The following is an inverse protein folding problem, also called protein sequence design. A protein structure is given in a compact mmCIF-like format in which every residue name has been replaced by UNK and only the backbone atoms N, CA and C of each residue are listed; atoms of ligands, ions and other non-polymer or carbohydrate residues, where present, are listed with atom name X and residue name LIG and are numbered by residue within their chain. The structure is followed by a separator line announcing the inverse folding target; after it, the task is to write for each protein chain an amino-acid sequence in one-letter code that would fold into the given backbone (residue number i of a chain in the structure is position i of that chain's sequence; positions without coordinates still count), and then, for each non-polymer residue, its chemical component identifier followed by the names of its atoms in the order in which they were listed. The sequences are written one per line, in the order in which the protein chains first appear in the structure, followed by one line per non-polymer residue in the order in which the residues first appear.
data_IF_828091061853
#
_entry.id   IF_828091061853
#
_cell.length_a   1.000
_cell.length_b   1.000
_cell.length_c   1.000
_cell.angle_alpha   90.00
_cell.angle_beta   90.00
_cell.angle_gamma   90.00
#
_symmetry.space_group_name_H-M   'P 1'
#
loop_
_entity.id
_entity.type
_entity.pdbx_description
1 polymer ?
#
# COMPACT_ATOMS: atom_id res chain seq x y z
N UNK A 1 16.87 -7.59 18.86
CA UNK A 1 17.18 -7.63 17.59
C UNK A 1 17.23 -6.17 16.48
N UNK A 2 17.75 -6.54 15.10
CA UNK A 2 17.80 -5.45 14.07
C UNK A 2 16.82 -5.41 13.16
N UNK A 3 16.17 -4.21 12.62
CA UNK A 3 14.85 -4.11 12.37
C UNK A 3 14.70 -5.26 11.06
N UNK A 4 15.52 -5.80 10.11
CA UNK A 4 15.36 -6.32 8.98
C UNK A 4 14.56 -8.04 9.77
N UNK A 5 15.70 -8.20 11.17
CA UNK A 5 15.34 -9.02 11.83
C UNK A 5 14.13 -9.58 12.12
N UNK A 6 13.74 -8.65 12.84
CA UNK A 6 12.24 -8.25 13.30
C UNK A 6 11.22 -8.76 12.42
N UNK A 7 11.16 -7.88 11.17
CA UNK A 7 10.62 -7.48 10.30
C UNK A 7 10.02 -9.27 9.72
N UNK A 8 11.73 -10.30 9.32
CA UNK A 8 11.44 -11.49 8.64
C UNK A 8 10.28 -12.40 10.14
N UNK A 9 11.26 -12.20 11.24
CA UNK A 9 10.29 -13.24 12.09
C UNK A 9 8.62 -12.65 12.25
N UNK A 10 8.35 -11.71 12.26
CA UNK A 10 6.86 -11.18 11.94
C UNK A 10 6.02 -11.86 11.30
N UNK A 11 6.92 -11.63 9.72
CA UNK A 11 6.28 -12.46 8.18
C UNK A 11 6.39 -13.55 8.28
N UNK A 12 7.03 -14.32 9.29
CA UNK A 12 6.97 -16.01 9.44
C UNK A 12 6.44 -16.13 10.69
N UNK A 13 5.34 -15.62 10.94
CA UNK A 13 4.46 -15.45 12.29
C UNK A 13 4.95 -16.14 13.54
N UNK A 14 6.72 -15.62 13.79
CA UNK A 14 7.25 -16.23 14.84
C UNK A 14 6.90 -15.54 16.06
N UNK A 15 6.86 -15.98 17.56
CA UNK A 15 6.58 -15.45 18.65
C UNK A 15 7.40 -14.81 18.87
N UNK A 16 7.31 -13.61 20.11
CA UNK A 16 8.47 -12.70 20.36
C UNK A 16 8.65 -13.14 21.72
N UNK A 17 9.83 -13.09 22.33
CA UNK A 17 9.79 -13.52 24.05
C UNK A 17 10.17 -11.87 24.52
N UNK A 18 10.62 -10.64 23.95
CA UNK A 18 10.41 -9.07 24.43
C UNK A 18 9.67 -8.40 23.30
N UNK A 19 8.55 -7.22 23.86
CA UNK A 19 8.07 -6.14 23.15
C UNK A 19 8.81 -5.47 22.23
N UNK A 20 10.15 -5.16 22.22
CA UNK A 20 11.26 -4.79 21.25
C UNK A 20 12.00 -5.17 20.20
N UNK A 21 11.07 -6.85 20.20
CA UNK A 21 11.21 -6.86 19.09
C UNK A 21 10.27 -7.52 18.38
N UNK A 22 8.89 -6.71 18.71
CA UNK A 22 7.80 -6.37 18.02
C UNK A 22 7.96 -5.10 16.96
N UNK A 23 8.07 -5.48 15.67
CA UNK A 23 8.59 -4.54 14.42
C UNK A 23 7.57 -3.33 14.43
N UNK A 24 7.89 -1.92 14.54
CA UNK A 24 7.30 -1.08 14.32
C UNK A 24 7.12 -0.18 12.87
N UNK A 25 6.29 -0.43 11.88
CA UNK A 25 5.59 -0.18 10.94
C UNK A 25 4.82 1.06 10.94
N UNK A 26 5.60 2.06 9.65
CA UNK A 26 4.80 3.55 9.57
C UNK A 26 4.73 3.54 8.14
N UNK A 27 3.82 4.58 7.82
CA UNK A 27 3.28 4.94 6.56
C UNK A 27 3.91 6.39 6.18
N UNK A 28 5.03 6.93 6.49
CA UNK A 28 5.42 8.58 6.73
C UNK A 28 5.72 8.99 4.99
N UNK A 29 4.70 9.40 4.46
CA UNK A 29 4.84 10.05 3.31
C UNK A 29 4.68 11.61 2.84
N UNK A 30 3.48 11.96 3.24
CA UNK A 30 3.13 13.43 2.88
C UNK A 30 3.75 14.29 4.30
N UNK A 31 3.53 13.30 5.06
CA UNK A 31 3.15 13.90 6.48
C UNK A 31 4.92 14.41 6.86
N UNK A 32 6.05 13.74 5.84
CA UNK A 32 7.25 14.22 6.15
C UNK A 32 7.84 15.84 6.03
N UNK A 33 6.52 16.42 4.77
CA UNK A 33 7.22 17.86 4.47
C UNK A 33 6.24 18.15 6.01
N UNK A 34 5.38 18.43 6.21
CA UNK A 34 4.52 18.92 7.04
C UNK A 34 5.51 18.72 8.58
N UNK A 35 6.17 17.90 8.62
CA UNK A 35 6.55 17.99 9.63
C UNK A 35 8.74 18.47 9.69
N UNK A 36 8.80 18.24 8.77
CA UNK A 36 10.13 18.89 8.19
C UNK A 36 9.74 20.64 8.01
N UNK A 37 8.48 21.29 7.89
CA UNK A 37 8.21 22.60 7.39
C UNK A 37 8.30 23.13 6.09
N UNK A 38 8.37 21.92 5.42
CA UNK A 38 8.76 21.88 3.87
C UNK A 38 6.93 21.86 3.14
N UNK A 39 6.92 23.01 2.11
CA UNK A 39 5.65 22.30 1.36
C UNK A 39 5.40 21.36 0.62
N UNK A 40 4.19 20.82 0.15
CA UNK A 40 3.67 19.34 -0.19
C UNK A 40 4.37 19.73 -1.74
N UNK A 41 4.52 20.93 -2.46
CA UNK A 41 5.05 21.24 -3.76
C UNK A 41 6.52 20.78 -3.46
N UNK A 42 7.10 20.88 -2.49
CA UNK A 42 8.56 20.64 -2.27
C UNK A 42 8.90 19.02 -2.82
N UNK A 43 8.14 18.70 -1.44
CA UNK A 43 8.65 17.13 -1.50
C UNK A 43 8.16 16.10 -2.41
N UNK A 44 6.66 17.07 -3.28
CA UNK A 44 6.48 16.37 -4.61
C UNK A 44 7.02 16.38 -6.19
N UNK A 45 7.71 17.30 -5.94
CA UNK A 45 8.75 18.07 -7.39
C UNK A 45 10.15 17.10 -7.20
N UNK A 46 10.91 17.12 -5.83
CA UNK A 46 12.19 16.62 -5.28
C UNK A 46 12.68 15.75 -4.26
N UNK A 47 12.86 14.81 -5.24
CA UNK A 47 13.29 14.02 -4.44
C UNK A 47 14.67 13.72 -3.00
N UNK A 48 15.04 14.83 -3.75
CA UNK A 48 16.06 15.02 -2.65
C UNK A 48 15.38 16.04 -1.53
N UNK A 49 15.02 16.91 -1.65
CA UNK A 49 13.88 17.59 -0.43
C UNK A 49 12.77 16.61 0.35
N UNK A 50 12.55 15.21 -0.39
CA UNK A 50 11.46 14.37 0.47
C UNK A 50 12.65 13.73 1.10
N UNK A 51 13.57 12.92 0.66
CA UNK A 51 14.48 12.43 1.66
C UNK A 51 15.17 13.01 2.75
N UNK A 52 15.68 14.46 2.30
CA UNK A 52 15.59 15.14 4.16
C UNK A 52 14.28 15.52 4.61
N UNK A 53 12.87 15.99 4.37
CA UNK A 53 11.89 15.68 4.74
C UNK A 53 11.76 14.37 5.41
N UNK A 54 12.06 13.42 5.06
CA UNK A 54 11.75 11.84 5.64
C UNK A 54 12.90 12.08 6.90
N UNK A 55 14.40 11.88 6.60
CA UNK A 55 15.01 12.00 7.77
C UNK A 55 15.07 12.83 9.11
N UNK A 56 14.51 14.14 8.50
CA UNK A 56 14.08 14.97 9.80
C UNK A 56 12.91 14.38 10.25
N UNK A 57 12.16 14.19 9.75
CA UNK A 57 10.84 13.23 10.23
C UNK A 57 11.07 11.89 11.19
N UNK A 58 12.33 10.98 10.99
CA UNK A 58 12.96 10.00 11.63
C UNK A 58 13.43 10.62 13.18
N UNK A 59 14.41 11.66 13.12
CA UNK A 59 14.88 12.56 13.79
C UNK A 59 14.21 13.27 14.80
N UNK A 60 12.66 13.56 14.29
CA UNK A 60 11.91 13.97 15.12
C UNK A 60 10.86 12.99 16.19
N UNK A 61 10.32 11.97 15.37
CA UNK A 61 8.90 11.22 16.32
C UNK A 61 9.98 9.96 16.52
N UNK A 62 11.24 9.34 16.08
CA UNK A 62 12.08 8.45 16.36
C UNK A 62 12.10 7.39 14.85
N UNK A 63 12.87 6.66 14.85
CA UNK A 63 12.97 5.75 13.96
C UNK A 63 12.54 4.40 14.21
N UNK A 64 11.43 3.93 12.56
CA UNK A 64 10.66 3.17 12.84
C UNK A 64 11.26 1.57 12.33
N UNK A 65 11.19 0.52 12.24
CA UNK A 65 12.08 -0.25 12.17
C UNK A 65 11.30 -0.85 10.14
N UNK A 66 10.30 0.02 9.73
CA UNK A 66 9.98 -0.12 8.86
C UNK A 66 9.18 1.15 8.19
N UNK A 67 9.13 1.18 7.01
CA UNK A 67 8.57 2.32 6.37
C UNK A 67 8.66 1.85 4.90
N UNK A 68 7.34 3.09 4.25
CA UNK A 68 7.64 2.90 2.74
C UNK A 68 8.67 4.28 2.25
N UNK A 69 9.00 3.35 0.81
CA UNK A 69 10.19 4.55 0.42
C UNK A 69 9.57 5.38 -0.66
N UNK A 70 8.12 4.95 -1.15
CA UNK A 70 7.80 5.59 -1.76
C UNK A 70 7.83 8.15 -1.55
N UNK A 71 8.14 8.23 -3.00
CA UNK A 71 7.81 9.71 -3.08
C UNK A 71 6.57 10.25 -3.32
N UNK A 72 5.77 10.93 -2.60
CA UNK A 72 4.73 11.50 -3.03
C UNK A 72 4.29 11.74 -4.46
N UNK A 73 4.98 12.54 -4.81
CA UNK A 73 5.40 12.93 -6.48
C UNK A 73 5.16 12.18 -7.23
N UNK A 74 6.13 10.95 -7.04
CA UNK A 74 6.09 9.61 -8.04
C UNK A 74 5.36 9.16 -7.53
N UNK A 75 4.47 8.48 -6.71
CA UNK A 75 3.24 8.20 -6.38
C UNK A 75 2.02 8.69 -7.12
N UNK A 76 1.48 9.97 -6.83
CA UNK A 76 1.06 10.92 -7.79
C UNK A 76 0.83 10.14 -9.30
N UNK A 77 1.79 10.08 -9.57
CA UNK A 77 2.32 10.06 -11.42
C UNK A 77 2.20 8.57 -11.67
N UNK A 78 2.09 7.78 -11.10
CA UNK A 78 1.93 6.22 -10.76
C UNK A 78 0.64 5.80 -10.64
N UNK A 79 -0.46 6.86 -10.05
CA UNK A 79 -1.36 6.86 -9.84
C UNK A 79 -2.61 6.05 -11.11
N UNK A 80 -3.59 5.30 -11.09
CA UNK A 80 -4.46 4.92 -12.15
C UNK A 80 -5.56 5.74 -12.42
N UNK A 81 -5.73 6.84 -11.47
CA UNK A 81 -6.59 7.70 -11.81
C UNK A 81 -5.83 9.30 -12.03
N UNK A 82 -6.75 10.22 -12.84
CA UNK A 82 -5.93 11.69 -12.80
C UNK A 82 -5.95 12.15 -11.58
N UNK A 83 -4.65 12.92 -10.94
CA UNK A 83 -4.55 13.50 -9.68
C UNK A 83 -4.56 14.73 -9.70
N UNK A 84 -4.70 15.47 -8.97
CA UNK A 84 -4.81 16.89 -8.96
C UNK A 84 -3.07 17.16 -7.86
N UNK A 85 -2.56 17.97 -8.33
CA UNK A 85 -1.31 18.15 -7.34
C UNK A 85 -0.69 19.20 -6.97
N UNK A 86 -0.41 19.27 -5.60
CA UNK A 86 -0.08 20.42 -5.04
C UNK A 86 1.32 21.16 -5.55
N UNK A 87 1.17 22.73 -5.63
CA UNK A 87 1.56 23.78 -6.43
C UNK A 87 1.45 24.16 -8.28
N UNK A 88 0.08 22.94 -8.63
CA UNK A 88 -0.14 22.96 -10.02
C UNK A 88 -1.47 22.93 -10.20
N UNK A 89 -2.53 22.26 -9.77
CA UNK A 89 -3.78 22.52 -9.61
C UNK A 89 -4.53 22.61 -8.41
N UNK A 90 -3.58 22.73 -7.51
CA UNK A 90 -4.05 23.00 -5.67
C UNK A 90 -2.84 23.81 -5.26
N UNK A 91 -2.79 24.50 -4.13
CA UNK A 91 -2.49 25.49 -3.47
C UNK A 91 -1.13 24.14 -3.05
N UNK A 92 0.36 24.92 -2.23
CA UNK A 92 1.31 24.57 -2.18
C UNK A 92 1.18 23.53 -1.18
N UNK A 93 0.50 23.93 -0.03
CA UNK A 93 0.57 22.97 1.04
C UNK A 93 -0.85 21.57 1.32
N UNK A 94 -1.19 21.66 -0.23
CA UNK A 94 -2.91 21.30 0.02
C UNK A 94 -2.41 19.37 0.07
N UNK A 95 -3.41 18.51 0.13
CA UNK A 95 -3.08 17.28 -0.08
C UNK A 95 -3.52 16.93 -1.47
N UNK A 96 -2.63 16.29 -2.35
CA UNK A 96 -3.01 15.58 -3.64
C UNK A 96 -4.30 15.42 -3.70
N UNK A 97 -4.86 15.24 -4.79
CA UNK A 97 -6.54 14.91 -4.58
C UNK A 97 -6.55 13.85 -6.05
N UNK A 98 -7.15 13.25 -5.83
CA UNK A 98 -7.65 11.90 -6.55
C UNK A 98 -8.81 12.64 -7.72
N UNK A 99 -8.93 12.48 -9.07
CA UNK A 99 -10.42 12.73 -9.78
C UNK A 99 -10.98 11.79 -10.29
N UNK A 100 -11.53 10.87 -9.47
CA UNK A 100 -12.89 9.82 -10.11
C UNK A 100 -13.50 10.52 -10.94
N UNK A 101 -13.29 9.83 -12.07
CA UNK A 101 -14.23 9.85 -13.55
C UNK A 101 -14.05 9.07 -14.36
N UNK A 102 -14.79 8.48 -15.47
CA UNK A 102 -14.96 7.48 -16.22
C UNK A 102 -13.96 7.59 -17.17
N UNK A 103 -12.76 6.79 -17.55
CA UNK A 103 -11.68 7.21 -18.24
C UNK A 103 -11.70 6.21 -19.21
N UNK A 104 -12.18 5.16 -18.80
CA UNK A 104 -12.35 3.77 -20.02
C UNK A 104 -13.90 3.91 -20.59
N UNK A 105 -13.67 3.32 -21.64
CA UNK A 105 -15.13 2.84 -22.56
C UNK A 105 -15.22 1.45 -22.25
N UNK A 106 -16.57 1.09 -22.10
CA UNK A 106 -16.95 -0.32 -22.35
C UNK A 106 -16.08 -1.33 -23.34
N UNK A 107 -15.63 -0.84 -24.41
CA UNK A 107 -15.13 -1.66 -25.77
C UNK A 107 -13.42 -1.79 -24.96
N UNK A 108 -12.96 -0.82 -24.32
CA UNK A 108 -11.99 -1.07 -23.92
C UNK A 108 -11.51 -2.51 -23.14
N UNK A 109 -12.82 -2.86 -22.44
CA UNK A 109 -12.48 -4.99 -21.36
C UNK A 109 -11.67 -5.64 -22.89
N UNK A 110 -12.27 -5.74 -23.97
CA UNK A 110 -12.61 -5.93 -25.32
C UNK A 110 -10.92 -5.73 -25.50
N UNK A 111 -10.85 -4.86 -25.39
CA UNK A 111 -9.29 -3.80 -25.95
C UNK A 111 -8.13 -4.61 -25.38
N UNK A 112 -8.19 -4.82 -23.61
CA UNK A 112 -7.60 -5.13 -22.50
C UNK A 112 -7.17 -6.53 -23.13
N UNK A 113 -8.74 -7.49 -22.92
CA UNK A 113 -8.67 -8.98 -22.95
C UNK A 113 -7.75 -9.45 -24.39
N UNK A 114 -7.86 -8.97 -25.39
CA UNK A 114 -7.41 -8.57 -26.97
C UNK A 114 -6.02 -8.62 -26.72
N UNK A 115 -5.30 -7.27 -26.66
CA UNK A 115 -4.59 -7.08 -26.75
C UNK A 115 -3.24 -6.65 -26.13
N UNK A 116 -3.86 -7.48 -24.84
CA UNK A 116 -3.50 -7.23 -23.18
C UNK A 116 -2.77 -6.19 -22.82
N UNK A 117 -3.02 -5.95 -21.07
CA UNK A 117 -3.24 -4.92 -20.13
C UNK A 117 -1.63 -3.86 -20.51
N UNK A 118 -0.66 -4.20 -20.76
CA UNK A 118 0.34 -3.39 -20.53
C UNK A 118 0.74 -2.53 -21.62
N UNK A 119 0.19 -2.70 -22.82
CA UNK A 119 0.19 -1.85 -23.96
C UNK A 119 -1.42 -1.11 -23.97
N UNK A 120 -2.51 -1.34 -23.16
CA UNK A 120 -3.64 -0.56 -23.34
C UNK A 120 -3.21 0.46 -22.57
N UNK A 121 -2.55 -0.20 -20.67
CA UNK A 121 -2.19 0.69 -20.36
C UNK A 121 -1.09 2.16 -20.28
N UNK A 122 0.02 1.80 -21.33
CA UNK A 122 0.69 2.78 -21.70
C UNK A 122 0.15 4.11 -22.19
N UNK A 123 -1.34 3.41 -23.32
CA UNK A 123 -1.88 4.59 -23.75
C UNK A 123 -2.81 5.50 -22.67
N UNK A 124 -3.45 4.67 -21.87
CA UNK A 124 -4.28 5.15 -20.91
C UNK A 124 -3.22 6.09 -19.88
N UNK A 125 -2.24 5.65 -19.69
CA UNK A 125 -1.26 6.79 -18.44
C UNK A 125 -0.61 8.01 -19.50
N UNK A 126 -0.24 7.66 -20.72
CA UNK A 126 -0.11 8.70 -21.70
C UNK A 126 -1.19 9.91 -21.48
N UNK A 127 -2.21 9.19 -21.48
CA UNK A 127 -3.82 10.60 -21.50
C UNK A 127 -4.47 10.89 -20.57
N UNK A 128 -4.11 10.31 -19.53
CA UNK A 128 -4.52 10.80 -18.31
C UNK A 128 -3.53 11.98 -17.44
N UNK A 129 -2.22 12.13 -17.82
CA UNK A 129 -1.15 12.88 -17.12
C UNK A 129 -2.01 14.40 -17.93
N UNK A 130 -1.76 15.43 -17.14
CA UNK A 130 -1.99 16.98 -17.42
C UNK A 130 -0.44 17.43 -17.50
N UNK A 131 -0.19 18.29 -18.52
CA UNK A 131 -0.52 17.67 -20.05
C UNK A 131 -0.26 16.26 -20.33
N UNK A 132 -1.24 15.87 -21.36
CA UNK A 132 -0.89 14.48 -21.85
C UNK A 132 0.95 14.31 -22.49
N UNK A 133 0.95 13.13 -22.03
CA UNK A 133 2.14 12.26 -22.45
C UNK A 133 2.58 11.63 -23.79
N UNK A 134 3.57 11.57 -24.36
CA UNK A 134 3.97 10.65 -25.40
C UNK A 134 4.38 9.36 -24.52
N UNK A 135 4.66 8.48 -25.10
CA UNK A 135 5.03 6.88 -24.68
C UNK A 135 6.65 7.20 -24.07
N UNK A 136 7.56 7.82 -24.86
CA UNK A 136 9.09 8.07 -24.51
C UNK A 136 8.89 9.10 -23.39
N UNK A 137 7.91 9.72 -23.43
CA UNK A 137 8.41 10.88 -21.86
C UNK A 137 7.04 10.04 -20.89
N UNK A 138 6.89 9.21 -20.85
CA UNK A 138 6.01 8.27 -20.12
C UNK A 138 7.28 7.17 -19.55
N UNK A 139 7.94 6.67 -20.15
CA UNK A 139 8.87 5.50 -20.14
C UNK A 139 10.13 6.16 -19.18
N UNK A 140 10.55 7.50 -19.69
CA UNK A 140 11.58 8.26 -18.79
C UNK A 140 11.25 8.43 -17.78
N UNK A 141 9.88 9.20 -17.90
CA UNK A 141 9.38 8.79 -16.29
C UNK A 141 9.18 7.73 -15.30
N UNK A 142 8.81 6.66 -15.65
CA UNK A 142 8.81 5.67 -15.27
C UNK A 142 10.00 5.58 -14.80
N UNK A 143 11.51 5.47 -15.38
CA UNK A 143 12.95 5.73 -15.31
C UNK A 143 13.10 6.36 -14.24
N UNK A 144 12.78 7.61 -14.06
CA UNK A 144 12.97 8.40 -12.90
C UNK A 144 12.26 7.79 -11.54
N UNK A 145 10.92 7.15 -11.80
CA UNK A 145 10.50 6.54 -10.64
C UNK A 145 11.36 5.63 -10.05
N UNK A 146 12.03 4.54 -10.69
CA UNK A 146 13.04 3.82 -10.68
C UNK A 146 13.84 4.42 -9.61
N UNK A 147 14.65 5.51 -10.57
CA UNK A 147 16.18 5.98 -10.31
C UNK A 147 15.69 6.35 -8.11
N UNK A 148 14.54 7.47 -8.45
CA UNK A 148 14.22 7.38 -7.41
C UNK A 148 13.89 6.86 -5.85
N UNK A 149 13.02 5.48 -6.46
CA UNK A 149 13.37 4.54 -5.38
C UNK A 149 14.04 3.96 -5.03
N UNK A 150 15.27 3.48 -5.73
CA UNK A 150 16.31 3.20 -5.26
C UNK A 150 17.43 3.68 -4.48
N UNK A 151 17.51 5.30 -5.29
CA UNK A 151 17.62 6.18 -3.75
C UNK A 151 16.83 6.35 -2.37
N UNK A 152 16.12 6.30 -2.49
CA UNK A 152 14.77 6.35 -0.87
C UNK A 152 15.27 4.96 -0.11
N UNK A 153 15.36 3.98 -0.84
CA UNK A 153 15.92 2.59 -0.28
C UNK A 153 16.83 2.78 0.27
N UNK A 154 18.13 2.98 -0.53
CA UNK A 154 19.01 2.93 -0.35
C UNK A 154 19.46 3.88 1.41
N UNK A 155 18.66 5.17 1.11
CA UNK A 155 19.18 6.11 2.19
C UNK A 155 18.26 5.49 3.35
N UNK A 156 17.14 4.60 3.25
CA UNK A 156 16.60 4.17 4.60
C UNK A 156 17.37 3.26 5.30
N UNK A 157 17.86 2.38 4.46
CA UNK A 157 18.88 1.19 4.63
C UNK A 157 19.90 1.81 5.56
N UNK A 158 20.85 3.05 5.01
CA UNK A 158 21.98 3.60 5.94
C UNK A 158 21.22 4.30 6.90
N UNK A 159 20.00 4.37 7.21
CA UNK A 159 19.23 4.90 8.59
C UNK A 159 18.52 4.02 9.37
N UNK A 160 19.15 2.28 8.85
CA UNK A 160 18.29 1.58 9.61
C UNK A 160 16.89 1.03 9.41
N UNK A 161 16.25 1.90 8.50
CA UNK A 161 14.99 1.22 8.33
C UNK A 161 14.62 0.85 7.18
N UNK A 162 13.83 -0.68 7.26
CA UNK A 162 13.75 -1.59 6.34
C UNK A 162 12.63 -0.61 5.16
N UNK A 163 12.76 -0.98 4.04
CA UNK A 163 11.58 -0.68 2.92
C UNK A 163 11.26 -1.96 2.89
N UNK A 164 9.46 -1.51 3.24
CA UNK A 164 8.40 -2.38 3.34
C UNK A 164 8.05 -3.87 2.54
N UNK A 165 7.99 -2.54 0.95
CA UNK A 165 8.12 -3.34 -0.43
C UNK A 165 9.29 -3.04 -0.82
N UNK A 166 9.22 -3.76 -2.23
CA UNK A 166 10.33 -3.33 -3.48
C UNK A 166 9.62 -3.10 -4.25
N UNK A 167 8.14 -3.14 -4.65
CA UNK A 167 7.65 -2.32 -5.88
C UNK A 167 6.37 -2.70 -5.19
N UNK A 168 5.28 -1.97 -6.27
CA UNK A 168 3.80 -1.84 -6.10
C UNK A 168 3.11 -2.59 -7.18
N UNK A 169 2.01 -3.14 -6.88
CA UNK A 169 1.19 -3.83 -8.12
C UNK A 169 -0.36 -3.57 -7.29
N UNK A 170 -1.52 -3.26 -8.16
CA UNK A 170 -2.59 -2.85 -8.02
C UNK A 170 -3.44 -4.33 -8.07
N UNK A 171 -4.22 -4.39 -7.50
CA UNK A 171 -5.57 -5.72 -8.11
C UNK A 171 -6.10 -5.28 -9.02
N UNK A 172 -6.50 -6.62 -10.63
CA UNK A 172 -7.07 -6.15 -11.86
C UNK A 172 -8.15 -5.33 -11.49
N UNK A 173 -9.11 -5.86 -10.36
CA UNK A 173 -10.65 -5.51 -10.39
C UNK A 173 -10.30 -4.45 -9.33
N UNK A 174 -9.22 -3.87 -8.39
CA UNK A 174 -9.27 -2.99 -7.73
C UNK A 174 -8.83 -1.59 -9.09
N UNK A 175 -8.00 -1.58 -9.98
CA UNK A 175 -7.22 -0.96 -11.15
C UNK A 175 -8.45 -0.85 -12.01
N UNK A 176 -9.58 -1.61 -12.39
CA UNK A 176 -10.93 -1.55 -13.11
C UNK A 176 -11.89 -0.35 -12.55
N UNK A 177 -12.14 -0.57 -11.38
CA UNK A 177 -12.85 -0.05 -10.44
C UNK A 177 -12.48 1.45 -10.26
N UNK A 178 -11.57 1.96 -10.50
CA UNK A 178 -10.64 3.70 -10.65
C UNK A 178 -10.79 3.98 -11.73
N UNK A 179 -10.19 3.00 -12.92
CA UNK A 179 -10.47 3.36 -14.36
C UNK A 179 -11.46 3.66 -14.80
N UNK A 180 -12.70 2.69 -14.55
CA UNK A 180 -13.84 2.91 -15.25
C UNK A 180 -14.85 3.69 -14.23
N UNK A 181 -14.32 4.27 -13.10
CA UNK A 181 -15.30 4.88 -12.43
C UNK A 181 -15.86 4.01 -11.21
N UNK A 182 -16.11 3.88 -9.88
CA UNK A 182 -16.52 2.77 -9.43
C UNK A 182 -18.22 1.96 -9.86
N UNK A 183 -19.17 3.74 -9.90
CA UNK A 183 -20.16 3.36 -10.13
C UNK A 183 -20.50 2.27 -11.25
N UNK A 184 -19.81 2.64 -12.64
CA UNK A 184 -19.90 2.28 -13.96
C UNK A 184 -19.25 0.96 -14.16
N UNK A 185 -18.44 1.00 -13.41
CA UNK A 185 -17.55 -0.65 -13.16
C UNK A 185 -18.91 -1.49 -11.95
N UNK A 186 -19.64 -1.46 -11.22
CA UNK A 186 -20.08 -2.27 -10.29
C UNK A 186 -21.53 -2.76 -11.47
N UNK A 187 -22.38 -1.35 -11.92
CA UNK A 187 -23.00 -1.43 -13.32
C UNK A 187 -22.46 -2.57 -14.31
N UNK A 188 -21.44 -2.67 -14.84
CA UNK A 188 -21.12 -3.35 -15.88
C UNK A 188 -20.74 -4.71 -15.23
N UNK A 189 -20.38 -5.01 -13.57
CA UNK A 189 -20.28 -6.50 -13.06
C UNK A 189 -21.46 -7.02 -13.46
N UNK A 190 -22.86 -6.70 -13.61
CA UNK A 190 -23.99 -7.30 -13.77
C UNK A 190 -24.43 -7.46 -15.07
N UNK A 191 -24.28 -6.48 -15.84
CA UNK A 191 -24.51 -6.45 -17.31
C UNK A 191 -23.34 -6.84 -18.60
N UNK A 192 -21.86 -6.94 -18.07
CA UNK A 192 -21.20 -7.10 -19.12
C UNK A 192 -20.51 -8.37 -18.15
N UNK A 193 -20.49 -9.28 -17.07
CA UNK A 193 -19.68 -10.06 -16.49
C UNK A 193 -18.60 -10.78 -17.69
N UNK A 194 -19.22 -11.65 -18.27
CA UNK A 194 -17.76 -12.18 -19.46
C UNK A 194 -16.91 -11.06 -20.07
N UNK A 195 -17.26 -9.99 -20.29
CA UNK A 195 -16.31 -9.19 -20.81
C UNK A 195 -15.40 -8.65 -19.84
N UNK A 196 -15.71 -8.28 -18.42
CA UNK A 196 -15.06 -8.01 -17.30
C UNK A 196 -13.90 -9.38 -16.46
N UNK A 197 -14.47 -10.54 -16.75
CA UNK A 197 -14.10 -11.91 -16.54
C UNK A 197 -12.62 -12.06 -17.63
N UNK A 198 -12.92 -11.97 -18.66
CA UNK A 198 -12.21 -12.00 -20.19
C UNK A 198 -10.65 -10.69 -19.54
N UNK A 199 -11.05 -9.63 -19.38
CA UNK A 199 -10.08 -8.51 -18.71
C UNK A 199 -9.53 -8.79 -17.70
N UNK A 200 -10.20 -9.25 -16.77
CA UNK A 200 -9.39 -9.38 -15.14
C UNK A 200 -8.58 -10.39 -15.51
N UNK A 201 -8.78 -11.54 -16.41
CA UNK A 201 -8.08 -12.86 -16.56
C UNK A 201 -6.20 -12.25 -16.94
N UNK A 202 -6.72 -11.13 -18.22
CA UNK A 202 -5.59 -10.99 -18.95
C UNK A 202 -4.80 -9.95 -18.38
N UNK A 203 -5.61 -9.22 -17.96
CA UNK A 203 -4.83 -7.96 -16.67
C UNK A 203 -4.10 -8.98 -15.55
N UNK A 204 -4.22 -9.81 -15.00
CA UNK A 204 -3.85 -10.73 -13.82
C UNK A 204 -2.65 -11.66 -14.23
N UNK A 205 -2.17 -12.13 -15.77
CA UNK A 205 -1.29 -12.70 -15.99
C UNK A 205 -0.23 -11.79 -17.22
N UNK A 206 -0.58 -10.35 -16.89
CA UNK A 206 0.18 -9.45 -17.60
C UNK A 206 0.74 -9.08 -16.03
N UNK A 207 0.18 -8.25 -15.36
CA UNK A 207 0.22 -7.45 -14.14
C UNK A 207 1.19 -9.00 -13.54
N UNK A 208 1.12 -10.29 -13.41
CA UNK A 208 2.43 -11.19 -12.66
C UNK A 208 3.72 -10.93 -13.31
N UNK A 209 3.40 -10.95 -14.89
CA UNK A 209 4.95 -10.79 -15.55
C UNK A 209 5.83 -9.59 -15.32
N UNK A 210 4.95 -8.42 -15.68
CA UNK A 210 5.31 -7.40 -15.42
C UNK A 210 6.26 -7.31 -13.99
N UNK A 211 5.36 -7.45 -12.73
CA UNK A 211 5.83 -7.36 -11.58
C UNK A 211 6.68 -8.31 -11.46
N UNK A 212 6.87 -9.19 -11.45
CA UNK A 212 8.06 -10.56 -11.39
C UNK A 212 9.13 -9.80 -12.33
N UNK A 213 9.42 -9.49 -13.20
CA UNK A 213 10.10 -8.83 -14.34
C UNK A 213 10.65 -7.64 -13.49
N UNK A 214 9.83 -7.02 -13.01
CA UNK A 214 10.48 -5.51 -12.13
C UNK A 214 11.52 -6.07 -10.99
N UNK A 215 10.68 -7.20 -10.23
CA UNK A 215 11.42 -7.42 -8.82
C UNK A 215 12.81 -8.40 -9.43
N UNK A 216 13.16 -9.42 -10.55
CA UNK A 216 14.27 -10.22 -10.42
C UNK A 216 15.39 -9.56 -10.56
N UNK A 217 16.11 -9.96 -9.06
CA UNK A 217 17.27 -9.61 -8.31
C UNK A 217 17.14 -8.45 -7.55
N UNK A 218 16.22 -7.83 -7.23
CA UNK A 218 15.24 -7.18 -6.29
C UNK A 218 15.78 -7.52 -4.56
N UNK A 219 16.64 -6.92 -3.94
CA UNK A 219 17.07 -7.06 -3.10
C UNK A 219 15.80 -7.51 -1.88
N UNK A 220 14.99 -6.67 -1.83
CA UNK A 220 13.69 -6.61 -1.52
C UNK A 220 13.02 -7.81 -1.46
N UNK A 221 12.49 -8.76 -0.80
CA UNK A 221 11.50 -9.72 -1.03
C UNK A 221 10.09 -9.62 -0.95
N UNK A 222 9.97 -8.41 -1.00
CA UNK A 222 8.54 -8.41 -0.38
C UNK A 222 7.43 -7.35 -2.15
N UNK A 223 6.43 -7.74 -2.29
CA UNK A 223 5.67 -6.76 -3.29
C UNK A 223 4.30 -6.00 -2.85
N UNK A 224 4.23 -4.82 -2.48
CA UNK A 224 2.67 -4.53 -2.08
C UNK A 224 1.80 -4.93 -3.36
N UNK A 225 0.86 -5.15 -2.79
CA UNK A 225 -0.42 -5.82 -3.46
C UNK A 225 -1.49 -4.76 -2.87
N UNK A 226 -2.23 -3.93 -3.28
CA UNK A 226 -2.99 -3.18 -3.14
C UNK A 226 -4.60 -3.63 -3.52
N UNK A 227 -5.54 -3.57 -2.64
CA UNK A 227 -6.89 -4.13 -2.83
C UNK A 227 -7.66 -3.53 -1.63
N UNK A 228 -8.20 -1.75 -2.41
CA UNK A 228 -8.87 -0.58 -1.78
C UNK A 228 -10.04 -0.61 -1.93
N UNK A 229 -10.57 -1.18 -2.81
CA UNK A 229 -12.21 -1.54 -3.29
C UNK A 229 -12.83 -2.73 -3.15
N UNK A 230 -12.00 -3.85 -2.90
CA UNK A 230 -12.33 -5.44 -3.05
C UNK A 230 -12.99 -5.69 -1.49
N UNK A 231 -13.27 -4.98 -0.27
CA UNK A 231 -13.60 -5.31 0.39
C UNK A 231 -15.30 -4.73 1.13
N UNK A 232 -15.84 -5.52 2.22
CA UNK A 232 -17.07 -5.73 2.42
C UNK A 232 -17.75 -4.26 2.54
N UNK A 233 -17.38 -3.12 3.16
CA UNK A 233 -18.07 -1.81 2.78
C UNK A 233 -18.01 -1.45 1.26
N UNK A 234 -17.77 -1.92 0.02
CA UNK A 234 -17.66 -1.67 -1.32
C UNK A 234 -18.17 -2.74 -1.85
N UNK A 235 -18.08 -3.70 -1.48
CA UNK A 235 -18.87 -5.39 -2.15
C UNK A 235 -19.49 -5.94 -1.72
N UNK A 236 -20.23 -6.91 -1.88
CA UNK A 236 -20.46 -8.23 -1.30
C UNK A 236 -19.33 -9.46 -1.39
N UNK A 237 -19.53 -10.23 -0.55
CA UNK A 237 -18.75 -11.35 -0.31
C UNK A 237 -19.07 -12.45 -1.75
N UNK A 238 -19.96 -12.22 -2.68
CA UNK A 238 -20.32 -13.15 -3.55
C UNK A 238 -19.59 -12.52 -4.90
N UNK A 239 -19.96 -11.16 -5.02
CA UNK A 239 -19.09 -10.21 -6.01
C UNK A 239 -17.01 -10.54 -5.47
N UNK A 240 -16.82 -10.31 -4.21
CA UNK A 240 -15.44 -10.73 -4.25
C UNK A 240 -14.95 -11.86 -4.23
N UNK A 241 -15.65 -13.05 -4.22
CA UNK A 241 -15.35 -14.36 -4.48
C UNK A 241 -15.86 -14.80 -6.07
N UNK A 242 -16.60 -13.74 -6.76
CA UNK A 242 -16.87 -14.15 -8.22
C UNK A 242 -15.08 -13.16 -8.81
N UNK A 243 -15.32 -12.07 -8.69
CA UNK A 243 -14.36 -11.16 -9.38
C UNK A 243 -13.15 -10.60 -8.91
N UNK A 244 -12.97 -10.52 -7.59
CA UNK A 244 -11.66 -10.27 -6.99
C UNK A 244 -10.78 -11.45 -6.62
N UNK A 245 -11.15 -12.14 -6.07
CA UNK A 245 -10.44 -13.49 -5.21
C UNK A 245 -9.79 -13.82 -5.75
N UNK A 246 -10.24 -14.68 -7.08
CA UNK A 246 -9.71 -15.40 -8.09
C UNK A 246 -8.27 -14.62 -8.89
N UNK A 247 -8.42 -13.57 -9.10
CA UNK A 247 -7.42 -13.02 -9.79
C UNK A 247 -6.35 -12.48 -8.67
N UNK A 248 -6.83 -11.80 -7.44
CA UNK A 248 -6.15 -11.74 -5.95
C UNK A 248 -5.29 -13.22 -5.32
N UNK A 249 -5.46 -14.11 -5.76
CA UNK A 249 -5.27 -15.58 -5.17
C UNK A 249 -4.20 -16.37 -6.28
N UNK A 250 -4.42 -16.34 -7.77
CA UNK A 250 -3.18 -16.15 -8.40
C UNK A 250 -2.24 -15.01 -8.53
N UNK A 251 -2.27 -14.09 -8.39
CA UNK A 251 -0.87 -13.06 -8.13
C UNK A 251 -0.56 -14.09 -6.90
N UNK A 252 -1.11 -13.63 -5.72
CA UNK A 252 -0.24 -13.95 -4.24
C UNK A 252 0.45 -15.87 -4.44
N UNK A 253 -0.11 -16.31 -5.18
CA UNK A 253 0.39 -17.87 -5.24
C UNK A 253 1.56 -17.61 -6.49
N UNK A 254 1.64 -16.44 -7.30
CA UNK A 254 2.80 -16.41 -8.67
C UNK A 254 3.64 -15.86 -7.54
N UNK A 255 3.67 -14.70 -7.09
CA UNK A 255 4.17 -14.14 -5.98
C UNK A 255 5.19 -14.89 -5.21
N UNK A 256 4.29 -15.73 -4.03
CA UNK A 256 4.97 -16.57 -3.53
C UNK A 256 5.68 -17.74 -4.47
N UNK A 257 5.27 -18.09 -5.17
CA UNK A 257 6.29 -19.36 -6.19
C UNK A 257 7.79 -18.84 -6.36
N UNK A 258 7.54 -17.25 -6.86
CA UNK A 258 8.81 -16.74 -6.74
C UNK A 258 9.63 -16.21 -5.87
N UNK A 259 9.21 -16.58 -4.39
CA UNK A 259 9.83 -16.08 -3.10
C UNK A 259 9.78 -14.56 -2.58
N UNK A 260 8.64 -14.18 -3.40
CA UNK A 260 8.53 -12.77 -2.61
C UNK A 260 6.82 -12.96 -1.92
N UNK A 261 7.17 -12.70 -0.46
CA UNK A 261 5.73 -11.79 0.33
C UNK A 261 4.82 -11.06 0.13
N UNK A 262 3.41 -11.08 -0.53
CA UNK A 262 2.35 -10.08 -0.69
C UNK A 262 2.35 -8.94 0.55
N UNK A 263 2.38 -8.24 0.81
CA UNK A 263 2.01 -6.43 1.88
C UNK A 263 0.81 -6.68 0.98
N UNK A 264 -0.41 -6.70 1.71
CA UNK A 264 -1.49 -6.85 1.16
C UNK A 264 -2.13 -5.66 2.20
N UNK A 265 -1.90 -4.86 1.43
CA UNK A 265 -2.92 -3.41 1.74
C UNK A 265 -3.93 -3.45 1.74
N UNK A 266 -5.24 -2.86 2.59
CA UNK A 266 -6.26 -3.84 2.82
C UNK A 266 -7.08 -2.52 3.43
N UNK A 267 -7.34 -2.08 2.77
CA UNK A 267 -8.14 -0.75 3.45
C UNK A 267 -9.85 -1.14 3.34
N UNK A 268 -10.55 -0.84 4.56
CA UNK A 268 -12.07 -1.24 4.87
C UNK A 268 -12.06 -2.34 5.46
N UNK A 269 -13.56 -3.04 5.35
CA UNK A 269 -13.84 -4.06 6.39
C UNK A 269 -13.61 -5.10 5.88
N UNK A 270 -12.67 -5.70 6.31
CA UNK A 270 -12.35 -7.50 5.69
C UNK A 270 -13.19 -8.69 6.21
N UNK A 271 -13.40 -8.53 7.25
CA UNK A 271 -13.91 -9.52 8.36
C UNK A 271 -14.81 -10.61 7.06
N UNK A 272 -15.16 -10.07 6.66
CA UNK A 272 -16.35 -11.24 6.13
C UNK A 272 -15.67 -12.06 4.79
N UNK A 273 -14.88 -11.82 5.02
CA UNK A 273 -13.48 -12.37 3.40
C UNK A 273 -12.57 -12.82 4.11
N UNK A 274 -11.84 -12.61 5.37
CA UNK A 274 -10.79 -13.10 5.35
C UNK A 274 -10.77 -14.66 5.82
N UNK A 275 -11.67 -15.52 5.95
CA UNK A 275 -11.76 -16.84 5.84
C UNK A 275 -10.85 -17.69 4.53
N UNK A 276 -11.34 -16.89 3.23
CA UNK A 276 -10.83 -17.20 1.91
C UNK A 276 -9.17 -17.28 1.86
N UNK A 277 -8.80 -16.83 2.46
CA UNK A 277 -6.75 -16.46 2.70
C UNK A 277 -6.37 -17.74 3.10
N UNK A 278 -7.48 -18.78 3.91
CA UNK A 278 -6.34 -19.62 4.39
C UNK A 278 -6.65 -20.49 3.35
N UNK A 279 -6.85 -20.15 1.64
CA UNK A 279 -6.08 -21.33 0.77
C UNK A 279 -5.33 -20.72 0.43
N UNK A 280 -4.74 -19.57 0.68
CA UNK A 280 -3.40 -19.18 -0.02
C UNK A 280 -2.14 -19.59 0.79
N UNK A 281 -0.53 -19.98 0.52
CA UNK A 281 0.60 -20.79 1.36
C UNK A 281 0.66 -19.93 2.75
N UNK A 282 0.57 -20.52 3.72
CA UNK A 282 0.82 -19.99 4.80
C UNK A 282 2.47 -18.51 4.76
N UNK A 283 2.09 -18.09 5.86
CA UNK A 283 2.85 -16.88 5.29
C UNK A 283 3.15 -16.10 3.93
N UNK A 284 2.26 -16.60 3.17
CA UNK A 284 2.72 -15.31 1.55
C UNK A 284 2.49 -14.40 2.17
N UNK A 285 1.20 -13.83 2.51
CA UNK A 285 1.09 -12.50 3.09
C UNK A 285 1.05 -11.93 4.49
N UNK A 286 1.49 -10.50 4.21
CA UNK A 286 1.18 -9.65 4.89
C UNK A 286 0.20 -8.45 5.21
N UNK A 287 -0.86 -8.52 5.85
CA UNK A 287 -1.69 -8.04 5.63
C UNK A 287 -1.65 -6.56 6.51
N UNK A 288 -2.08 -5.56 5.85
CA UNK A 288 -2.12 -3.55 6.39
C UNK A 288 -3.56 -3.18 6.71
N UNK A 289 -4.07 -3.36 7.85
CA UNK A 289 -5.61 -2.66 7.60
C UNK A 289 -5.12 -1.19 8.52
N UNK A 290 -6.47 -0.97 8.10
CA UNK A 290 -6.73 1.00 8.08
C UNK A 290 -7.39 1.43 9.63
N UNK A 291 -7.45 0.51 10.46
CA UNK A 291 -8.62 0.22 11.70
C UNK A 291 -10.17 0.58 11.27
N UNK A 292 -10.45 0.40 10.13
CA UNK A 292 -12.15 -0.24 9.57
C UNK A 292 -12.19 -1.49 10.01
N UNK A 293 -11.28 -2.67 9.48
CA UNK A 293 -11.25 -3.91 10.03
C UNK A 293 -10.87 -3.98 11.54
N UNK A 294 -11.49 -4.88 12.13
CA UNK A 294 -10.97 -5.22 13.66
C UNK A 294 -10.16 -6.25 13.80
N UNK A 295 -9.16 -5.69 14.17
CA UNK A 295 -8.13 -6.28 14.45
C UNK A 295 -7.73 -7.90 15.00
N UNK A 296 -8.31 -7.61 15.85
CA UNK A 296 -8.23 -9.09 17.22
C UNK A 296 -9.04 -9.92 16.23
N UNK A 297 -10.11 -9.53 15.35
CA UNK A 297 -11.31 -10.54 15.38
C UNK A 297 -10.12 -11.11 13.94
N UNK A 298 -9.69 -10.41 13.20
CA UNK A 298 -9.16 -10.57 11.92
C UNK A 298 -7.67 -11.52 12.55
N UNK A 299 -6.94 -11.32 13.55
CA UNK A 299 -5.81 -11.80 14.28
C UNK A 299 -6.77 -13.36 14.92
N UNK A 300 -7.51 -13.59 15.42
CA UNK A 300 -9.00 -14.67 15.67
C UNK A 300 -9.35 -15.60 14.47
N UNK A 301 -9.19 -14.94 13.14
CA UNK A 301 -9.34 -15.56 11.68
C UNK A 301 -8.33 -16.19 11.55
N UNK A 302 -7.15 -15.30 10.86
CA UNK A 302 -6.26 -15.69 9.93
C UNK A 302 -5.20 -15.08 11.22
N UNK A 303 -4.69 -15.21 12.50
CA UNK A 303 -3.68 -15.17 12.95
C UNK A 303 -3.04 -16.25 12.85
N UNK A 304 -1.59 -16.64 12.77
CA UNK A 304 -0.62 -17.51 12.71
C UNK A 304 -0.43 -18.02 11.24
N UNK A 305 -1.32 -17.69 10.70
CA UNK A 305 -1.48 -18.26 8.99
C UNK A 305 -0.66 -16.91 8.45
N UNK A 306 -1.12 -15.79 8.46
CA UNK A 306 -0.68 -14.58 7.57
C UNK A 306 -0.29 -13.32 8.98
N UNK A 307 0.91 -12.52 8.59
CA UNK A 307 0.91 -11.55 9.77
C UNK A 307 -0.27 -10.55 9.66
N UNK A 308 -0.20 -9.49 9.83
CA UNK A 308 -0.38 -8.45 9.73
C UNK A 308 0.30 -7.10 10.63
N UNK A 309 -0.03 -5.88 9.94
CA UNK A 309 -0.03 -4.21 10.74
C UNK A 309 -0.97 -3.96 10.46
N UNK A 310 -1.12 -3.20 11.95
CA UNK A 310 -2.04 -2.31 12.32
C UNK A 310 -2.23 -1.60 13.79
N UNK A 311 -3.02 -0.84 13.89
CA UNK A 311 -3.91 0.06 12.81
C UNK A 311 -4.26 1.10 13.83
N UNK A 312 -3.28 1.87 14.36
CA UNK A 312 -3.31 3.40 14.82
C UNK A 312 -3.70 4.39 13.72
N UNK A 313 -5.14 4.39 13.98
CA UNK A 313 -6.30 5.05 12.51
C UNK A 313 -5.82 7.00 12.29
N UNK A 314 -5.45 7.28 10.84
CA UNK A 314 -5.17 8.56 10.51
C UNK A 314 -6.25 9.65 12.02
N UNK A 315 -7.47 9.38 12.24
CA UNK A 315 -8.30 9.89 13.59
C UNK A 315 -7.37 9.85 14.89
N UNK A 316 -6.72 8.97 15.21
CA UNK A 316 -6.47 8.69 16.33
C UNK A 316 -4.87 9.68 16.37
N UNK A 317 -4.42 9.62 15.39
CA UNK A 317 -2.87 10.27 15.39
C UNK A 317 -3.38 11.87 15.31
N UNK A 318 -4.31 12.09 14.72
CA UNK A 318 -4.67 13.70 15.01
C UNK A 318 -5.59 14.02 15.99
N UNK A 319 -6.78 13.63 16.39
CA UNK A 319 -7.39 13.80 17.82
C UNK A 319 -6.74 13.49 19.00
N UNK A 320 -6.59 12.08 19.03
CA UNK A 320 -6.09 11.33 20.62
C UNK A 320 -4.78 12.20 20.88
N UNK A 321 -4.73 11.95 22.59
CA UNK A 321 -4.10 12.28 23.54
C UNK A 321 -2.55 11.37 23.26
N UNK A 322 -1.71 11.93 23.78
CA UNK A 322 -0.04 10.78 23.82
C UNK A 322 -0.69 9.45 24.39
N UNK A 323 -1.09 9.87 25.83
CA UNK A 323 -1.44 8.93 26.43
C UNK A 323 -2.82 8.05 26.35
N UNK A 324 -3.86 8.36 25.08
CA UNK A 324 -4.53 7.73 24.68
C UNK A 324 -4.26 6.88 23.68
N UNK A 325 -2.73 7.19 22.64
CA UNK A 325 -2.54 6.36 22.04
C UNK A 325 -1.26 5.12 22.63
N UNK A 326 -1.19 5.62 23.56
CA UNK A 326 -0.24 4.84 24.52
C UNK A 326 -1.11 3.36 25.23
N UNK A 327 -2.34 3.93 25.25
CA UNK A 327 -3.42 2.97 26.00
C UNK A 327 -3.48 2.21 25.30
N UNK A 328 -3.94 2.93 23.75
CA UNK A 328 -4.59 1.52 23.05
C UNK A 328 -3.70 1.00 22.26
N UNK A 329 -2.20 1.46 22.00
CA UNK A 329 -0.88 0.37 21.63
C UNK A 329 -0.73 -0.70 22.72
N UNK A 330 -0.79 -0.44 23.78
CA UNK A 330 -0.32 -1.26 24.96
C UNK A 330 -1.47 -2.66 24.82
N UNK A 331 -3.22 -2.66 24.77
CA UNK A 331 -3.83 -3.15 24.28
C UNK A 331 -3.73 -3.61 23.22
N UNK A 332 -3.15 -3.29 22.21
CA UNK A 332 -2.32 -4.45 20.93
C UNK A 332 -1.35 -5.09 21.30
N UNK A 333 -0.34 -4.51 21.65
CA UNK A 333 0.83 -5.15 21.62
C UNK A 333 0.52 -6.46 23.21
N UNK A 334 -0.42 -6.38 24.03
CA UNK A 334 -0.83 -7.32 24.95
C UNK A 334 -1.47 -8.22 24.51
N UNK A 335 -2.50 -7.81 23.37
CA UNK A 335 -3.18 -8.74 23.06
C UNK A 335 -3.03 -9.65 21.77
N UNK A 336 -2.10 -9.35 21.15
CA UNK A 336 -1.37 -9.64 19.99
C UNK A 336 0.12 -9.89 19.96
N UNK A 337 0.63 -8.74 20.11
CA UNK A 337 2.04 -8.26 20.25
C UNK A 337 3.33 -9.65 20.04
N UNK A 338 2.91 -10.30 21.35
CA UNK A 338 3.91 -11.53 21.93
C UNK A 338 3.35 -12.84 21.00
N UNK A 339 2.11 -13.24 20.47
CA UNK A 339 1.55 -14.28 19.54
C UNK A 339 2.79 -14.70 18.84
N UNK A 340 3.35 -13.10 17.67
CA UNK A 340 4.33 -13.88 16.56
C UNK A 340 2.84 -12.99 15.61
N UNK A 341 3.60 -12.78 14.32
CA UNK A 341 2.81 -12.21 12.95
C UNK A 341 1.93 -10.64 13.02
N UNK A 342 2.63 -10.28 14.07
CA UNK A 342 1.89 -8.95 14.44
C UNK A 342 3.18 -7.73 14.15
N UNK A 343 2.45 -6.40 13.62
CA UNK A 343 3.54 -5.09 13.58
C UNK A 343 2.42 -4.21 13.82
N UNK A 344 3.23 -3.39 14.75
CA UNK A 344 2.38 -1.99 15.33
C UNK A 344 2.59 -1.21 14.37
N UNK A 345 1.94 -0.40 14.23
CA UNK A 345 2.05 0.71 12.87
C UNK A 345 1.03 1.79 12.68
N UNK A 346 0.60 2.89 11.93
CA UNK A 346 -0.31 3.29 11.67
C UNK A 346 -0.99 2.49 10.50
N UNK A 347 -2.38 2.48 10.55
CA UNK A 347 -3.47 2.09 9.75
C UNK A 347 -3.24 2.26 8.17
N UNK A 348 -2.68 3.41 7.95
CA UNK A 348 -2.42 3.75 6.65
C UNK A 348 -1.58 4.57 6.65
N UNK A 349 -1.10 5.78 5.31
CA UNK A 349 -0.62 6.70 5.37
C UNK A 349 -0.67 7.85 6.85
N UNK A 350 0.24 8.17 7.35
CA UNK A 350 0.39 9.16 8.35
C UNK A 350 -0.36 10.49 8.00
N UNK A 351 -1.37 10.79 8.56
CA UNK A 351 -2.14 12.23 7.88
C UNK A 351 -1.11 13.62 8.57
N UNK A 352 -1.27 14.30 7.26
CA UNK A 352 -0.76 15.68 7.44
C UNK A 352 -0.98 16.33 8.88
N UNK A 353 -2.52 16.25 9.49
CA UNK A 353 -2.51 16.67 10.70
C UNK A 353 -1.90 15.69 11.68
N UNK A 354 -1.40 14.54 11.57
CA UNK A 354 -0.94 14.14 12.65
C UNK A 354 0.06 14.59 13.81
N UNK A 355 0.06 14.60 14.83
CA UNK A 355 0.62 15.32 16.35
C UNK A 355 1.96 14.39 16.05
N UNK A 356 3.44 15.05 16.09
CA UNK A 356 4.40 14.83 16.53
C UNK A 356 4.55 13.30 17.83
N UNK A 357 3.93 14.15 18.65
CA UNK A 357 3.98 13.24 20.04
C UNK A 357 3.29 12.18 19.84
N UNK A 358 2.32 12.13 19.15
CA UNK A 358 1.26 10.90 18.83
C UNK A 358 2.19 9.95 18.00
N UNK A 359 2.75 10.00 16.88
CA UNK A 359 3.71 9.48 15.96
C UNK A 359 4.73 8.80 16.79
N UNK A 360 5.75 9.67 17.90
CA UNK A 360 6.31 9.05 18.77
C UNK A 360 5.80 8.03 19.76
N UNK A 361 4.77 8.23 20.40
CA UNK A 361 4.07 7.34 21.33
C UNK A 361 3.96 5.80 20.81
N UNK A 362 3.74 5.64 19.43
CA UNK A 362 3.40 4.96 18.74
C UNK A 362 5.16 3.89 18.56
N UNK A 363 6.19 4.29 18.28
CA UNK A 363 7.36 4.07 18.69
C UNK A 363 7.72 3.72 20.00
N UNK A 364 7.59 4.52 20.35
CA UNK A 364 7.99 4.48 21.74
C UNK A 364 7.39 3.19 23.07
N UNK A 365 6.14 2.97 22.45
CA UNK A 365 5.04 1.92 23.39
C UNK A 365 5.62 0.91 23.11
N UNK A 366 6.71 0.05 22.07
CA UNK A 366 7.54 -0.93 21.66
C UNK A 366 8.89 -0.83 22.49
N UNK A 367 9.20 -0.05 22.38
CA UNK A 367 10.52 0.42 23.31
C UNK A 367 10.65 0.86 24.41
N UNK A 368 9.82 1.20 25.23
CA UNK A 368 9.57 1.26 26.56
C UNK A 368 9.17 -0.15 27.64
#
# INVERSE_FOLDING_TARGET
MVSAEKLQRCLENLPVNDRRDIPVLLQLITYCGVCAGMTQKEIHESNEKFQQAKKFTYDTVGYPDADYFLNPGDTCFAEALPVRRPGIELGDNELFQFVETCNMELEDYDAIAKNGWDMWNVGYMCRIQNPPMTPEQLFARWGQLGANGAANIGMMKQLGVEPIIGTVCITPFDALSLIRSFEDFIMDLFDEPDRIHAAIDRMTDDMIASTLQQMQGHPIKRIGVFAMRSDANAISPDIFDEFSFPSLKKMINAFWEAGFTSILHADGNWIPMLDRFHELPKNSISFEFDGVTDLRKAYEIIGGWHSMRGDVSAYQLTYHTEDQIREYCEGLITDLGMKGGFMLGSGCEVPMSAKAENIAAVIKSVRE
#
